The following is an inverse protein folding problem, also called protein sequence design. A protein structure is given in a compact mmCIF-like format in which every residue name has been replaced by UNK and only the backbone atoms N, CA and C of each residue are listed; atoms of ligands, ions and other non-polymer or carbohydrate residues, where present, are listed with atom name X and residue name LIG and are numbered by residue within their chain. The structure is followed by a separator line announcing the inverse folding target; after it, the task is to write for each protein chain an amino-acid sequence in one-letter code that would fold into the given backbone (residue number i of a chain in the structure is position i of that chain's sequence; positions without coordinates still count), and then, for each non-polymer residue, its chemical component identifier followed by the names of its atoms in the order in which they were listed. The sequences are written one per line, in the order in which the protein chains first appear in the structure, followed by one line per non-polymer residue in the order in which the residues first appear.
data_IF_343218752000
#
_entry.id   IF_343218752000
#
_cell.length_a   1.000
_cell.length_b   1.000
_cell.length_c   1.000
_cell.angle_alpha   90.00
_cell.angle_beta   90.00
_cell.angle_gamma   90.00
#
_symmetry.space_group_name_H-M   'P 1'
#
loop_
_entity.id
_entity.type
_entity.pdbx_description
1 polymer ?
#
# COMPACT_ATOMS: atom_id res chain seq x y z
N UNK A 1 24.52 6.42 13.73
CA UNK A 1 23.32 5.83 13.67
C UNK A 1 23.63 5.03 13.29
N UNK A 2 22.99 2.95 13.25
CA UNK A 2 23.11 2.12 12.64
C UNK A 2 22.18 1.92 11.63
N UNK A 3 22.99 1.73 10.23
CA UNK A 3 22.80 1.97 8.75
C UNK A 3 21.59 0.48 9.25
N UNK A 4 20.36 0.61 8.37
CA UNK A 4 19.33 -0.42 8.33
C UNK A 4 19.08 -0.83 6.84
N UNK A 5 18.68 -1.83 6.77
CA UNK A 5 18.67 -2.49 5.53
C UNK A 5 17.38 -3.38 5.04
N UNK A 6 16.92 -3.54 4.03
CA UNK A 6 15.55 -4.36 3.76
C UNK A 6 16.24 -5.80 3.09
N UNK A 7 16.05 -7.08 4.24
CA UNK A 7 16.72 -7.99 3.51
C UNK A 7 15.69 -8.81 2.48
N UNK A 8 14.73 -8.64 2.60
CA UNK A 8 13.44 -9.18 1.77
C UNK A 8 12.24 -8.32 1.41
N UNK A 9 11.62 -8.98 0.22
CA UNK A 9 10.45 -8.05 -0.04
C UNK A 9 9.63 -8.66 -0.77
N UNK A 10 8.43 -8.80 -0.10
CA UNK A 10 6.89 -9.78 -0.91
C UNK A 10 5.51 -9.56 -1.21
N UNK A 11 5.06 -9.59 -1.69
CA UNK A 11 3.48 -8.94 -1.47
C UNK A 11 2.63 -10.58 -2.16
N UNK A 12 1.39 -10.16 -1.80
CA UNK A 12 0.87 -11.27 -2.42
C UNK A 12 -0.42 -10.73 -4.02
N UNK A 13 -0.57 -11.28 -5.01
CA UNK A 13 -1.36 -10.02 -5.89
C UNK A 13 -2.84 -9.73 -5.28
N UNK A 14 -2.91 -8.57 -5.81
CA UNK A 14 -4.23 -7.61 -5.33
C UNK A 14 -5.44 -8.30 -5.89
N UNK A 15 -6.11 -8.27 -5.17
CA UNK A 15 -7.65 -8.79 -5.29
C UNK A 15 -8.53 -7.69 -5.44
N UNK A 16 -9.66 -7.78 -6.42
CA UNK A 16 -10.85 -6.88 -6.68
C UNK A 16 -11.56 -7.19 -5.62
N UNK A 17 -12.51 -6.17 -4.97
CA UNK A 17 -13.89 -5.90 -4.18
C UNK A 17 -14.10 -7.04 -4.68
N UNK A 18 -14.75 -8.23 -3.83
CA UNK A 18 -15.73 -9.66 -4.24
C UNK A 18 -15.15 -10.30 -4.90
N UNK A 19 -13.91 -10.08 -5.22
CA UNK A 19 -13.23 -10.76 -6.23
C UNK A 19 -12.61 -12.53 -5.73
N UNK A 20 -11.66 -13.22 -6.17
CA UNK A 20 -11.05 -13.85 -5.58
C UNK A 20 -10.36 -14.46 -4.16
N UNK A 21 -10.16 -13.17 -3.26
CA UNK A 21 -9.24 -13.16 -2.28
C UNK A 21 -10.71 -12.41 -0.91
N UNK A 22 -12.13 -12.34 -2.07
CA UNK A 22 -12.70 -12.52 -0.84
C UNK A 22 -13.58 -12.79 0.49
N UNK A 23 -12.81 -14.22 0.40
CA UNK A 23 -13.32 -15.48 1.53
C UNK A 23 -12.01 -15.43 2.48
N UNK A 24 -10.73 -15.07 1.78
CA UNK A 24 -9.42 -15.09 2.63
C UNK A 24 -9.37 -14.28 3.72
N UNK A 25 -9.76 -14.41 5.01
CA UNK A 25 -9.24 -13.09 6.09
C UNK A 25 -7.61 -12.33 5.77
N UNK A 26 -7.76 -11.13 5.92
CA UNK A 26 -6.26 -10.11 5.94
C UNK A 26 -5.36 -11.22 6.87
N UNK A 27 -6.01 -11.66 7.95
CA UNK A 27 -4.82 -12.50 8.79
C UNK A 27 -4.00 -13.32 8.49
N UNK A 28 -4.94 -13.89 6.98
CA UNK A 28 -4.10 -15.30 6.14
C UNK A 28 -2.95 -14.71 5.42
N UNK A 29 -3.80 -13.54 4.43
CA UNK A 29 -2.86 -12.99 3.66
C UNK A 29 -1.54 -12.24 4.42
N UNK A 30 -1.52 -11.54 5.82
CA UNK A 30 -0.75 -11.50 6.38
C UNK A 30 0.04 -12.37 7.11
N UNK A 31 -0.10 -13.26 7.64
CA UNK A 31 0.67 -15.02 7.88
C UNK A 31 1.22 -14.96 6.55
N UNK A 32 0.30 -15.40 4.98
CA UNK A 32 1.58 -15.81 4.57
C UNK A 32 2.36 -14.89 3.74
N UNK A 33 2.06 -13.75 3.76
CA UNK A 33 3.89 -13.21 3.59
C UNK A 33 4.92 -13.08 4.49
N UNK A 34 4.10 -12.64 5.46
CA UNK A 34 5.35 -12.64 6.57
C UNK A 34 6.09 -13.85 6.62
N UNK A 35 5.68 -15.06 6.32
CA UNK A 35 6.23 -16.61 6.03
C UNK A 35 7.39 -16.38 5.16
N UNK A 36 6.69 -15.84 3.91
CA UNK A 36 7.39 -16.23 2.75
C UNK A 36 8.57 -14.89 3.15
N UNK A 37 8.18 -13.81 3.65
CA UNK A 37 9.49 -12.58 3.84
C UNK A 37 10.74 -13.65 4.72
N UNK A 38 9.85 -14.05 5.58
CA UNK A 38 11.45 -14.31 6.57
C UNK A 38 12.08 -15.48 5.64
N UNK A 39 11.28 -17.11 4.97
CA UNK A 39 11.90 -17.63 4.04
C UNK A 39 12.83 -17.21 3.11
N UNK A 40 12.79 -15.93 2.24
CA UNK A 40 13.81 -15.30 1.37
C UNK A 40 14.58 -14.11 1.70
N UNK A 41 14.29 -13.92 3.29
CA UNK A 41 15.76 -13.27 3.79
C UNK A 41 16.08 -14.26 4.15
N UNK A 42 15.99 -15.77 4.21
CA UNK A 42 17.31 -16.74 4.27
C UNK A 42 17.54 -16.92 5.97
N UNK A 43 16.63 -16.42 6.59
CA UNK A 43 17.09 -16.73 8.24
C UNK A 43 16.09 -17.45 8.92
N UNK A 44 16.42 -17.65 10.30
CA UNK A 44 15.91 -18.79 11.38
C UNK A 44 14.66 -17.63 11.40
N UNK A 45 13.45 -18.04 12.10
CA UNK A 45 12.30 -17.35 12.33
C UNK A 45 12.39 -17.20 13.65
N UNK A 46 13.24 -17.32 14.60
CA UNK A 46 13.75 -17.29 15.72
C UNK A 46 14.63 -15.99 15.88
N UNK A 47 15.29 -15.32 15.16
CA UNK A 47 16.12 -14.84 14.84
C UNK A 47 15.22 -12.93 14.79
N UNK A 48 13.72 -12.88 14.36
CA UNK A 48 12.87 -12.16 14.52
C UNK A 48 12.68 -12.06 15.44
N UNK A 49 13.10 -10.31 16.01
CA UNK A 49 12.74 -9.18 17.35
C UNK A 49 11.16 -8.76 17.53
N UNK A 50 10.91 -8.82 16.32
CA UNK A 50 9.21 -8.18 16.47
C UNK A 50 8.58 -7.82 14.83
N UNK A 51 6.90 -8.17 15.06
CA UNK A 51 6.25 -8.00 14.30
C UNK A 51 5.65 -6.52 13.86
N UNK A 52 5.53 -5.22 12.97
CA UNK A 52 4.38 -4.57 12.78
C UNK A 52 3.96 -4.68 11.15
N UNK A 53 2.75 -4.76 11.61
CA UNK A 53 1.65 -4.91 10.31
C UNK A 53 0.84 -3.74 10.24
N UNK A 54 0.43 -3.03 9.01
CA UNK A 54 -0.69 -2.04 8.83
C UNK A 54 -1.62 -2.83 8.94
N UNK A 55 -2.85 -2.42 9.33
CA UNK A 55 -4.24 -3.05 8.92
C UNK A 55 -5.30 -1.88 9.40
N UNK A 56 -5.95 -1.45 8.45
CA UNK A 56 -6.60 -0.01 8.96
C UNK A 56 -8.27 -0.78 8.95
N UNK A 57 -9.09 -1.72 8.33
CA UNK A 57 -10.36 -2.30 9.08
C UNK A 57 -10.14 -3.96 9.72
N UNK A 58 -10.41 -3.11 11.08
CA UNK A 58 -10.11 -3.95 12.25
C UNK A 58 -10.96 -4.69 12.88
N UNK A 59 -12.65 -3.90 12.38
CA UNK A 59 -13.31 -4.42 13.16
C UNK A 59 -13.98 -5.87 12.79
N UNK A 60 -14.14 -6.90 13.73
CA UNK A 60 -14.52 -8.17 13.83
C UNK A 60 -13.61 -9.02 13.31
N UNK A 61 -12.31 -8.67 13.39
CA UNK A 61 -11.06 -9.27 12.96
C UNK A 61 -10.29 -10.06 14.31
N UNK A 62 -10.76 -9.96 15.50
CA UNK A 62 -10.01 -10.28 16.55
C UNK A 62 -9.11 -9.54 17.10
N UNK A 63 -8.66 -9.90 18.51
CA UNK A 63 -7.67 -9.20 18.80
C UNK A 63 -6.31 -9.17 17.99
N UNK A 64 -5.40 -7.85 17.79
CA UNK A 64 -3.54 -7.91 17.16
C UNK A 64 -4.08 -8.73 16.30
N UNK A 65 -4.37 -7.95 15.02
CA UNK A 65 -4.13 -9.16 13.69
C UNK A 65 -3.05 -8.81 13.13
N UNK A 66 -2.11 -8.04 13.55
CA UNK A 66 -0.66 -7.91 13.38
C UNK A 66 -0.01 -10.00 14.11
N UNK A 67 -0.38 -10.04 15.59
CA UNK A 67 -0.36 -11.43 16.50
C UNK A 67 -0.73 -12.60 16.00
N UNK A 68 -2.25 -12.43 15.38
CA UNK A 68 -2.47 -13.12 15.01
C UNK A 68 -1.76 -13.67 13.48
N UNK A 69 -1.45 -12.90 12.36
CA UNK A 69 -0.51 -13.42 11.63
C UNK A 69 0.72 -13.70 11.46
N UNK A 70 1.57 -13.26 12.62
CA UNK A 70 2.96 -13.79 12.83
C UNK A 70 2.65 -15.28 13.72
N UNK A 71 2.04 -15.64 14.75
CA UNK A 71 1.64 -16.29 15.07
C UNK A 71 1.21 -17.40 13.95
N UNK A 72 0.50 -17.16 13.12
CA UNK A 72 0.06 -18.56 11.77
C UNK A 72 1.16 -18.27 11.05
N UNK A 73 1.89 -17.44 11.02
CA UNK A 73 3.34 -17.39 9.75
C UNK A 73 4.13 -18.90 10.77
N UNK A 74 4.22 -19.15 11.71
CA UNK A 74 5.13 -19.70 12.25
C UNK A 74 6.16 -18.87 13.03
N UNK A 75 5.83 -18.33 13.13
CA UNK A 75 7.21 -17.35 14.14
C UNK A 75 7.23 -17.92 15.63
N UNK A 76 7.98 -18.30 16.31
CA UNK A 76 7.88 -18.39 17.91
C UNK A 76 6.66 -17.13 18.43
N UNK A 77 6.11 -18.27 19.71
CA UNK A 77 5.23 -17.19 20.16
C UNK A 77 5.82 -16.03 21.11
N UNK A 78 7.30 -15.90 21.39
CA UNK A 78 7.68 -15.50 22.79
C UNK A 78 8.05 -13.84 21.70
N UNK A 79 7.50 -14.04 20.28
CA UNK A 79 8.09 -12.64 19.76
C UNK A 79 6.57 -11.77 19.44
N UNK A 80 6.95 -10.54 19.98
CA UNK A 80 5.92 -9.66 20.23
C UNK A 80 5.10 -9.34 18.72
N UNK A 81 4.24 -8.66 18.52
CA UNK A 81 3.32 -8.22 17.44
C UNK A 81 2.67 -6.70 17.73
N UNK A 82 2.93 -5.98 16.82
CA UNK A 82 2.44 -4.44 17.19
C UNK A 82 1.31 -4.31 15.42
N UNK A 83 -0.44 -4.08 15.61
CA UNK A 83 -0.87 -3.35 14.83
C UNK A 83 -0.82 -2.12 14.91
N UNK A 84 -0.51 -1.68 13.64
CA UNK A 84 -0.61 0.10 13.31
C UNK A 84 -1.97 0.49 12.30
N UNK A 85 -2.05 1.47 12.78
CA UNK A 85 -2.91 2.36 11.45
C UNK A 85 -2.83 3.54 11.29
N UNK A 86 -2.24 3.78 10.08
CA UNK A 86 -1.90 5.23 9.58
C UNK A 86 -2.69 5.67 7.99
N UNK A 87 -4.16 4.94 8.19
CA UNK A 87 -4.79 4.24 7.27
C UNK A 87 -4.13 4.25 5.77
N UNK A 88 -4.06 4.50 4.49
CA UNK A 88 -3.53 4.15 3.66
C UNK A 88 -1.71 4.24 3.54
N UNK A 89 -0.81 4.76 4.64
CA UNK A 89 0.29 4.74 4.89
C UNK A 89 0.64 3.86 6.00
N UNK A 90 -0.35 2.90 6.63
CA UNK A 90 0.24 1.59 7.26
C UNK A 90 1.13 0.87 7.01
N UNK A 91 1.12 0.37 5.94
CA UNK A 91 2.08 -0.60 5.03
C UNK A 91 3.89 0.18 5.05
N UNK A 92 3.60 1.21 4.70
CA UNK A 92 5.27 1.91 4.73
C UNK A 92 5.41 2.71 6.18
N UNK A 93 4.64 3.20 6.95
CA UNK A 93 4.73 3.67 7.83
C UNK A 93 5.50 1.97 8.89
N UNK A 94 5.28 1.09 8.93
CA UNK A 94 5.02 -0.06 9.65
C UNK A 94 7.03 -0.41 9.09
N UNK A 95 7.20 -0.36 7.94
CA UNK A 95 8.83 0.06 7.72
C UNK A 95 9.94 1.05 8.36
N UNK A 96 8.99 1.82 8.19
CA UNK A 96 9.26 3.12 9.03
C UNK A 96 9.77 3.07 10.51
N UNK A 97 9.00 2.73 11.14
CA UNK A 97 8.80 2.21 12.24
C UNK A 97 9.94 1.12 12.94
N UNK A 98 10.04 -0.22 11.82
CA UNK A 98 11.18 -0.97 12.22
C UNK A 98 12.82 -0.42 11.91
N UNK A 99 12.57 0.46 11.36
CA UNK A 99 14.00 1.27 11.26
C UNK A 99 14.20 2.17 12.46
N UNK A 100 13.27 2.57 12.66
CA UNK A 100 13.32 3.52 14.13
C UNK A 100 13.94 2.77 15.12
N UNK A 101 13.22 1.40 15.82
CA UNK A 101 13.82 0.44 16.63
C UNK A 101 14.82 -0.27 16.15
N UNK A 102 15.55 -0.28 14.87
CA UNK A 102 16.82 -1.02 14.97
C UNK A 102 17.52 0.42 14.71
N UNK A 103 17.31 1.79 14.81
CA UNK A 103 18.20 2.43 14.96
C UNK A 103 18.62 2.90 16.53
N UNK A 104 17.49 3.07 16.99
CA UNK A 104 17.25 2.71 18.80
C UNK A 104 18.20 1.92 19.71
N UNK A 105 18.65 0.05 18.63
CA UNK A 105 18.97 -0.43 19.12
C UNK A 105 17.99 -1.42 20.02
N UNK A 106 16.46 -0.84 19.79
CA UNK A 106 15.97 -1.88 20.49
C UNK A 106 15.68 -3.55 19.72
N UNK A 107 15.99 -3.37 18.47
CA UNK A 107 16.08 -4.51 17.62
C UNK A 107 16.95 -4.79 16.41
N UNK A 108 17.05 -5.86 16.27
CA UNK A 108 18.12 -5.98 15.04
C UNK A 108 17.21 -6.55 13.77
N UNK A 109 16.30 -7.37 14.13
CA UNK A 109 15.70 -8.25 12.76
C UNK A 109 14.07 -7.91 13.02
N UNK A 110 13.00 -7.02 12.53
CA UNK A 110 11.93 -7.05 12.64
C UNK A 110 11.38 -7.36 11.11
N UNK A 111 10.04 -8.01 11.58
CA UNK A 111 9.24 -8.26 10.30
C UNK A 111 8.27 -7.37 9.78
N UNK A 112 8.30 -6.52 9.18
CA UNK A 112 7.14 -5.03 8.80
C UNK A 112 6.36 -5.26 7.24
N UNK A 113 5.45 -4.70 7.21
CA UNK A 113 4.43 -4.48 6.04
C UNK A 113 3.21 -4.09 6.19
N UNK A 114 1.98 -4.63 5.64
CA UNK A 114 0.59 -4.78 5.76
C UNK A 114 -0.45 -5.49 5.02
N UNK A 115 -1.95 -5.40 5.49
CA UNK A 115 -2.59 -6.22 5.22
C UNK A 115 -3.78 -5.90 4.97
N UNK A 116 -4.63 -6.08 4.05
CA UNK A 116 -6.36 -5.16 4.01
C UNK A 116 -6.92 -6.19 3.38
N UNK A 117 -8.39 -6.55 3.98
CA UNK A 117 -9.37 -7.33 3.08
C UNK A 117 -10.53 -6.71 2.96
N UNK A 118 -10.85 -5.67 2.16
CA UNK A 118 -11.59 -4.35 2.41
C UNK A 118 -13.25 -5.10 1.77
N UNK A 119 -12.91 -6.29 0.93
CA UNK A 119 -14.28 -7.52 1.12
C UNK A 119 -15.04 -7.69 2.02
N UNK A 120 -13.94 -8.16 2.85
CA UNK A 120 -14.61 -8.61 4.49
C UNK A 120 -15.08 -7.73 5.32
N UNK A 121 -14.93 -6.13 5.24
CA UNK A 121 -15.09 -5.31 6.28
C UNK A 121 -16.68 -5.22 6.79
N UNK A 122 -16.81 -5.61 7.94
CA UNK A 122 -18.05 -5.72 8.20
C UNK A 122 -19.49 -4.86 8.78
N UNK A 123 -20.13 -4.51 8.51
CA UNK A 123 -21.18 -3.76 8.76
C UNK A 123 -21.10 -3.80 10.71
N UNK A 124 -21.68 -2.58 10.82
CA UNK A 124 -22.01 -2.21 12.47
C UNK A 124 -23.45 -1.64 12.51
N UNK A 125 -23.72 -2.09 14.06
CA UNK A 125 -25.15 -1.41 14.68
C UNK A 125 -24.29 -0.66 16.07
N UNK A 126 -24.09 0.39 15.60
CA UNK A 126 -23.95 1.45 16.56
C UNK A 126 -24.52 1.50 18.34
N UNK A 127 -25.91 1.56 17.37
CA UNK A 127 -26.98 1.81 18.69
C UNK A 127 -27.12 0.46 19.52
N UNK A 128 -26.94 -0.80 19.19
CA UNK A 128 -27.38 -1.87 19.02
C UNK A 128 -26.89 -2.50 20.89
N UNK A 129 -25.59 -2.10 21.22
CA UNK A 129 -24.82 -2.66 22.45
C UNK A 129 -26.31 -2.25 23.58
N UNK A 130 -27.23 -1.39 23.81
CA UNK A 130 -27.97 -1.21 24.52
C UNK A 130 -29.38 -1.45 24.10
N UNK A 131 -29.35 -2.14 23.40
CA UNK A 131 -30.92 -2.36 22.59
C UNK A 131 -31.10 -0.83 21.74
N UNK A 132 -31.90 -1.40 20.71
CA UNK A 132 -32.73 -0.40 19.69
C UNK A 132 -34.30 -0.20 20.13
N UNK A 133 -34.25 0.90 21.41
CA UNK A 133 -35.54 0.73 22.58
C UNK A 133 -37.01 0.98 21.59
N UNK A 134 -36.78 1.79 19.86
CA UNK A 134 -37.81 1.60 19.42
C UNK A 134 -37.62 2.80 17.97
N UNK A 135 -38.14 2.39 17.13
CA UNK A 135 -37.53 2.68 15.73
C UNK A 135 -37.09 2.22 14.98
N UNK A 136 -36.39 2.84 14.07
CA UNK A 136 -35.12 1.97 13.09
C UNK A 136 -34.06 2.06 13.27
N UNK A 137 -32.72 0.95 13.20
CA UNK A 137 -31.64 1.30 13.63
C UNK A 137 -31.19 1.33 12.28
N UNK A 138 -29.82 2.40 12.27
CA UNK A 138 -29.12 2.61 11.10
C UNK A 138 -27.57 1.25 11.47
N UNK A 139 -27.34 0.62 9.94
CA UNK A 139 -26.51 -0.47 9.33
C UNK A 139 -25.46 0.54 9.14
N UNK A 140 -24.06 0.79 9.61
CA UNK A 140 -22.92 1.61 9.41
C UNK A 140 -21.90 0.78 8.37
N UNK A 141 -21.95 0.45 6.75
CA UNK A 141 -20.58 0.12 6.51
C UNK A 141 -19.15 0.50 6.87
N UNK A 142 -18.69 -0.09 7.60
CA UNK A 142 -17.52 0.28 8.37
C UNK A 142 -16.16 0.40 7.30
N UNK A 143 -16.18 -0.21 6.11
CA UNK A 143 -15.05 0.12 4.28
C UNK A 143 -15.57 1.74 4.22
N UNK A 144 -16.84 2.13 4.48
CA UNK A 144 -16.68 3.51 3.66
C UNK A 144 -16.63 4.32 4.67
N UNK A 145 -17.04 3.70 6.32
CA UNK A 145 -16.90 5.00 7.34
C UNK A 145 -15.53 5.00 7.61
N UNK A 146 -14.66 3.37 7.96
CA UNK A 146 -13.20 3.87 8.70
C UNK A 146 -12.01 4.19 7.57
N UNK A 147 -12.42 3.69 6.15
CA UNK A 147 -11.70 3.70 5.37
C UNK A 147 -11.40 4.72 4.32
N UNK A 148 -12.71 4.96 3.58
CA UNK A 148 -13.18 5.96 2.65
C UNK A 148 -13.84 6.75 2.81
N UNK A 149 -14.38 7.50 3.78
CA UNK A 149 -15.29 8.46 4.37
C UNK A 149 -13.90 9.66 5.07
N UNK A 150 -13.73 10.76 4.63
CA UNK A 150 -13.29 12.07 5.41
C UNK A 150 -13.98 12.16 6.95
N UNK A 151 -12.82 11.98 7.60
CA UNK A 151 -13.99 12.24 9.63
C UNK A 151 -13.54 13.52 10.21
N UNK A 152 -13.41 14.40 9.17
CA UNK A 152 -14.00 15.74 9.72
C UNK A 152 -14.83 16.47 8.87
N UNK A 153 -14.74 16.31 7.63
CA UNK A 153 -15.75 16.43 6.80
C UNK A 153 -17.24 15.42 6.14
N UNK A 154 -17.13 14.69 6.58
CA UNK A 154 -18.23 13.29 6.14
C UNK A 154 -18.55 12.89 5.09
N UNK A 155 -17.74 13.26 3.67
CA UNK A 155 -17.78 13.04 2.35
C UNK A 155 -16.49 11.34 2.08
N UNK A 156 -17.17 11.43 0.49
CA UNK A 156 -16.65 9.77 0.55
C UNK A 156 -14.62 10.79 -0.12
N UNK A 157 -13.68 10.08 0.32
CA UNK A 157 -12.16 10.48 -0.28
C UNK A 157 -12.33 11.28 -1.84
N UNK A 158 -12.99 10.68 -2.69
CA UNK A 158 -13.58 11.01 -3.97
C UNK A 158 -13.51 12.23 -4.30
N UNK A 159 -14.58 12.77 -3.10
CA UNK A 159 -14.55 14.24 -3.11
C UNK A 159 -12.73 15.35 -2.60
N UNK A 160 -12.77 14.66 -2.06
CA UNK A 160 -11.30 15.39 -2.13
C UNK A 160 -10.29 15.36 -3.13
N UNK A 161 -10.55 14.38 -4.09
CA UNK A 161 -10.17 14.19 -5.40
C UNK A 161 -10.69 15.07 -6.37
N UNK A 162 -11.83 15.80 -6.13
CA UNK A 162 -12.32 16.28 -6.53
C UNK A 162 -12.14 18.12 -6.39
N UNK A 163 -11.66 18.23 -4.82
CA UNK A 163 -11.27 19.64 -4.70
C UNK A 163 -9.86 19.75 -5.31
N UNK A 164 -9.05 18.71 -4.91
CA UNK A 164 -7.89 18.39 -5.81
C UNK A 164 -7.97 19.63 -7.37
N UNK A 165 -8.90 18.58 -8.03
CA UNK A 165 -9.62 19.04 -9.49
C UNK A 165 -9.54 20.33 -10.18
N UNK A 166 -10.08 20.97 -8.88
CA UNK A 166 -10.74 22.23 -9.12
C UNK A 166 -9.29 23.27 -8.21
N UNK A 167 -8.46 22.60 -7.24
CA UNK A 167 -7.33 23.68 -7.30
C UNK A 167 -6.47 23.93 -8.02
N UNK A 168 -6.19 22.80 -9.28
CA UNK A 168 -5.26 22.19 -9.88
C UNK A 168 -5.50 22.82 -11.10
N UNK A 169 -6.84 23.16 -11.36
CA UNK A 169 -7.13 23.52 -12.63
C UNK A 169 -7.40 22.19 -13.38
N UNK A 170 -7.43 20.86 -13.15
CA UNK A 170 -7.24 19.61 -13.96
C UNK A 170 -8.67 19.12 -15.23
N UNK A 171 -8.71 18.62 -15.91
CA UNK A 171 -9.57 18.65 -17.24
C UNK A 171 -9.76 16.73 -16.78
N UNK A 172 -10.83 16.59 -17.43
CA UNK A 172 -11.17 15.14 -17.25
C UNK A 172 -10.46 14.51 -18.33
N UNK A 173 -9.83 14.68 -19.01
CA UNK A 173 -9.13 14.04 -20.09
C UNK A 173 -7.33 13.95 -19.42
N UNK A 174 -6.75 15.09 -18.97
CA UNK A 174 -5.81 14.50 -17.90
C UNK A 174 -5.97 13.24 -17.53
N UNK A 175 -6.68 13.36 -16.29
CA UNK A 175 -7.55 12.54 -15.68
C UNK A 175 -7.43 11.30 -16.38
N UNK A 176 -8.05 10.75 -17.26
CA UNK A 176 -8.53 9.99 -18.14
C UNK A 176 -6.93 9.16 -18.81
N UNK A 177 -6.55 9.68 -19.26
CA UNK A 177 -4.72 10.06 -20.03
C UNK A 177 -3.79 8.83 -18.82
N UNK A 178 -3.97 9.85 -17.70
CA UNK A 178 -3.29 8.94 -16.86
C UNK A 178 -3.58 7.54 -16.26
N UNK A 179 -4.59 8.12 -16.09
CA UNK A 179 -5.28 6.15 -15.58
C UNK A 179 -5.12 5.45 -16.92
N UNK A 180 -5.46 5.50 -18.39
CA UNK A 180 -5.36 4.81 -19.47
C UNK A 180 -3.31 4.20 -18.81
N UNK A 181 -2.53 5.18 -19.27
CA UNK A 181 -1.56 4.75 -19.23
C UNK A 181 -0.77 4.13 -17.73
N UNK A 182 -1.69 3.75 -16.87
CA UNK A 182 -1.63 3.35 -15.81
C UNK A 182 -2.04 1.88 -16.03
N UNK A 183 -2.92 1.57 -16.84
CA UNK A 183 -3.68 0.41 -17.63
C UNK A 183 -2.54 -0.13 -18.04
N UNK A 184 -2.33 0.64 -18.96
CA UNK A 184 -1.24 0.05 -20.32
C UNK A 184 -0.73 -0.47 -19.88
N UNK A 185 0.47 0.27 -18.84
CA UNK A 185 1.62 -0.12 -17.93
C UNK A 185 1.92 -1.40 -17.23
N UNK A 186 0.43 -1.68 -16.40
CA UNK A 186 -0.12 -2.58 -15.65
C UNK A 186 0.25 -4.05 -16.64
N UNK A 187 -0.68 -3.56 -17.65
CA UNK A 187 -1.09 -4.57 -18.86
C UNK A 187 0.24 -5.11 -19.40
N UNK A 188 1.07 -4.84 -19.77
CA UNK A 188 2.51 -5.21 -19.91
C UNK A 188 3.80 -5.61 -18.79
N UNK A 189 3.30 -4.68 -18.20
CA UNK A 189 3.71 -5.63 -17.14
C UNK A 189 3.61 -6.95 -16.88
N UNK A 190 2.26 -7.86 -16.73
CA UNK A 190 1.43 -8.62 -16.13
C UNK A 190 2.50 -9.58 -17.43
N UNK A 191 2.26 -8.88 -18.47
CA UNK A 191 2.69 -9.98 -19.60
C UNK A 191 3.76 -10.23 -19.99
N UNK A 192 4.68 -9.35 -19.45
CA UNK A 192 6.00 -9.63 -19.34
C UNK A 192 6.54 -10.12 -18.23
N UNK A 193 5.55 -10.56 -17.28
CA UNK A 193 5.91 -11.28 -16.10
C UNK A 193 7.04 -10.68 -15.14
N UNK A 194 6.93 -9.28 -15.00
CA UNK A 194 7.21 -8.44 -14.19
C UNK A 194 7.09 -8.31 -12.73
N UNK A 195 6.18 -9.27 -12.27
CA UNK A 195 5.52 -9.17 -10.97
C UNK A 195 5.84 -10.67 -10.48
N UNK A 196 6.28 -11.28 -11.05
CA UNK A 196 6.53 -13.07 -10.75
C UNK A 196 7.78 -13.20 -9.65
N UNK A 197 8.49 -12.12 -9.49
CA UNK A 197 9.17 -12.27 -8.49
C UNK A 197 8.85 -11.84 -7.29
N UNK A 198 8.22 -11.10 -7.36
CA UNK A 198 7.28 -10.13 -5.61
C UNK A 198 6.30 -10.89 -5.46
N UNK A 199 5.69 -11.71 -6.28
CA UNK A 199 4.46 -12.18 -5.59
C UNK A 199 4.47 -13.21 -4.99
N UNK A 200 3.74 -13.58 -4.20
CA UNK A 200 3.51 -14.84 -3.54
C UNK A 200 2.30 -15.62 -3.87
N UNK A 201 1.81 -16.87 -4.13
CA UNK A 201 1.11 -17.18 -4.45
C UNK A 201 0.05 -17.09 -3.12
N UNK A 202 -1.33 -17.16 -3.83
CA UNK A 202 -2.55 -17.57 -2.34
C UNK A 202 -3.40 -18.56 -2.84
N UNK A 203 -3.22 -19.84 -2.23
CA UNK A 203 -4.24 -20.99 -2.55
C UNK A 203 -5.79 -20.42 -1.85
N UNK A 204 -6.27 -20.07 -3.07
CA UNK A 204 -7.77 -19.88 -2.98
C UNK A 204 -8.73 -21.26 -2.39
N UNK A 205 -9.14 -21.54 -1.17
CA UNK A 205 -9.90 -22.51 -1.46
C UNK A 205 -11.18 -22.72 -2.02
N UNK A 206 -11.60 -23.97 -3.05
CA UNK A 206 -12.89 -24.09 -3.47
C UNK A 206 -13.58 -24.66 -2.54
N UNK A 207 -14.96 -24.24 -3.27
CA UNK A 207 -16.80 -25.38 -2.58
C UNK A 207 -16.11 -26.72 -3.30
N UNK A 208 -15.32 -27.39 -3.91
CA UNK A 208 -15.12 -28.17 -4.68
C UNK A 208 -14.27 -28.74 -5.40
N UNK A 209 -12.95 -29.26 -4.85
CA UNK A 209 -11.94 -30.01 -5.85
C UNK A 209 -10.65 -29.32 -5.25
N UNK A 210 -9.85 -29.34 -5.56
CA UNK A 210 -8.26 -28.66 -4.84
C UNK A 210 -8.13 -27.08 -5.18
N UNK A 211 -8.14 -26.86 -3.93
CA UNK A 211 -8.02 -25.40 -3.89
C UNK A 211 -6.94 -24.13 -5.42
N UNK A 212 -7.84 -22.96 -5.70
CA UNK A 212 -6.89 -22.78 -7.10
C UNK A 212 -5.88 -21.78 -6.53
N UNK A 213 -4.97 -21.29 -7.51
CA UNK A 213 -3.48 -20.94 -7.65
C UNK A 213 -3.82 -19.03 -7.40
N UNK A 214 -3.78 -17.98 -6.93
CA UNK A 214 -4.14 -16.94 -7.39
C UNK A 214 -2.70 -16.02 -6.89
N UNK A 215 -2.24 -16.11 -8.22
CA UNK A 215 -0.89 -15.51 -8.09
C UNK A 215 -0.45 -13.89 -8.97
N UNK A 216 -1.62 -13.31 -9.55
CA UNK A 216 -1.69 -12.45 -11.09
C UNK A 216 -2.96 -11.48 -10.38
N UNK A 217 -2.57 -10.27 -10.09
CA UNK A 217 -3.00 -9.03 -10.04
C UNK A 217 -4.65 -9.16 -10.22
N UNK A 218 -5.76 -9.12 -10.07
CA UNK A 218 -6.78 -9.13 -10.52
C UNK A 218 -7.84 -8.00 -11.57
N UNK A 219 -7.18 -6.75 -10.74
CA UNK A 219 -7.72 -5.56 -11.16
C UNK A 219 -7.11 -4.84 -12.61
N UNK A 220 -6.14 -5.23 -12.95
CA UNK A 220 -6.37 -4.54 -14.91
C UNK A 220 -6.97 -5.02 -15.86
N UNK A 221 -7.63 -3.86 -16.50
CA UNK A 221 -8.21 -3.88 -17.41
C UNK A 221 -7.33 -4.10 -18.70
N UNK A 222 -7.19 -5.13 -19.07
CA UNK A 222 -6.43 -5.28 -20.54
C UNK A 222 -7.38 -4.64 -21.51
N UNK A 223 -6.80 -4.05 -22.56
CA UNK A 223 -7.65 -3.36 -24.18
C UNK A 223 -8.20 -2.49 -23.63
N UNK A 224 -7.96 -1.86 -22.49
CA UNK A 224 -8.15 -0.53 -22.21
C UNK A 224 -8.06 0.97 -22.92
N UNK A 225 -8.88 1.69 -23.31
CA UNK A 225 -9.19 2.88 -24.44
C UNK A 225 -9.54 3.93 -23.69
N UNK A 226 -8.99 5.01 -24.27
CA UNK A 226 -9.44 6.52 -24.01
C UNK A 226 -11.26 6.83 -23.84
N UNK A 227 -11.55 6.02 -25.18
CA UNK A 227 -12.91 5.96 -25.41
C UNK A 227 -14.01 5.28 -24.29
N UNK A 228 -13.35 4.15 -23.72
CA UNK A 228 -13.64 3.68 -22.78
C UNK A 228 -13.71 4.13 -21.71
N UNK A 229 -12.78 5.17 -21.06
CA UNK A 229 -12.94 5.77 -19.87
C UNK A 229 -13.47 7.07 -20.23
N UNK A 230 -13.37 7.59 -21.30
CA UNK A 230 -14.52 8.66 -21.66
C UNK A 230 -15.94 8.33 -21.11
N UNK A 231 -16.53 7.60 -21.21
CA UNK A 231 -17.96 7.37 -21.33
C UNK A 231 -18.32 6.86 -20.04
N UNK A 232 -17.84 6.84 -18.93
CA UNK A 232 -17.82 7.04 -17.05
C UNK A 232 -18.22 8.14 -16.98
N UNK A 233 -19.12 8.08 -16.04
CA UNK A 233 -19.78 9.06 -15.39
C UNK A 233 -19.26 9.53 -14.26
N UNK A 234 -18.76 10.73 -13.49
CA UNK A 234 -18.91 11.38 -12.80
C UNK A 234 -19.06 10.10 -11.49
N UNK A 235 -18.29 10.29 -10.37
CA UNK A 235 -18.95 8.89 -9.08
C UNK A 235 -19.32 9.78 -7.55
N UNK A 236 -18.87 11.02 -7.58
CA UNK A 236 -18.97 11.54 -6.29
C UNK A 236 -19.54 13.17 -6.06
N UNK A 237 -19.38 13.58 -7.24
CA UNK A 237 -20.08 15.02 -7.23
C UNK A 237 -20.83 14.79 -8.64
N UNK A 238 -21.63 15.60 -8.46
CA UNK A 238 -22.71 16.21 -9.73
C UNK A 238 -21.43 17.15 -10.76
N UNK A 239 -21.34 16.84 -11.86
CA UNK A 239 -20.60 17.63 -12.60
C UNK A 239 -19.11 17.35 -12.40
N UNK A 240 -18.55 16.14 -11.78
CA UNK A 240 -17.59 16.01 -11.52
C UNK A 240 -16.43 15.90 -12.64
N UNK A 241 -14.96 15.61 -12.25
CA UNK A 241 -14.41 14.59 -13.30
C UNK A 241 -13.64 13.62 -12.38
N UNK A 242 -13.91 13.05 -11.63
CA UNK A 242 -13.48 11.71 -10.68
C UNK A 242 -14.34 10.83 -11.45
N UNK A 243 -13.85 9.48 -11.84
CA UNK A 243 -14.88 8.30 -11.81
C UNK A 243 -14.21 7.11 -11.54
N UNK A 244 -15.10 5.95 -11.40
CA UNK A 244 -14.23 4.59 -11.43
C UNK A 244 -12.91 4.07 -12.25
N UNK A 245 -13.53 5.10 -13.47
CA UNK A 245 -12.06 4.92 -14.28
C UNK A 245 -10.59 5.51 -14.05
N UNK A 246 -10.77 6.52 -13.54
CA UNK A 246 -9.58 7.34 -12.67
C UNK A 246 -9.30 7.28 -11.56
N UNK A 247 -10.22 6.33 -10.29
CA UNK A 247 -9.60 6.31 -9.17
C UNK A 247 -8.94 4.89 -8.94
N UNK A 248 -8.08 4.33 -8.36
CA UNK A 248 -8.06 3.67 -7.34
C UNK A 248 -9.25 2.23 -7.30
N UNK A 249 -9.05 0.91 -7.06
CA UNK A 249 -10.24 0.13 -6.73
C UNK A 249 -10.24 0.22 -5.29
N UNK A 250 -11.35 -0.70 -4.50
CA UNK A 250 -11.48 -1.26 -3.36
C UNK A 250 -10.54 -2.74 -3.23
N UNK A 251 -9.71 -3.17 -2.68
CA UNK A 251 -8.69 -4.33 -2.80
C UNK A 251 -8.86 -4.76 -2.19
N UNK A 252 -8.07 -6.13 -1.69
CA UNK A 252 -7.75 -6.90 -0.89
C UNK A 252 -6.14 -7.29 -1.30
N UNK A 253 -5.03 -7.87 -0.33
CA UNK A 253 -3.61 -8.13 -0.22
C UNK A 253 -3.10 -7.86 1.04
N UNK A 254 -1.71 -8.25 0.54
CA UNK A 254 -0.85 -8.00 1.55
C UNK A 254 0.97 -8.12 1.38
N UNK A 255 1.80 -7.36 1.89
CA UNK A 255 2.76 -7.40 1.81
C UNK A 255 3.58 -7.30 2.88
N UNK A 256 5.11 -7.97 2.76
CA UNK A 256 5.76 -8.28 3.86
C UNK A 256 7.05 -7.70 3.57
N UNK A 257 7.89 -7.19 4.31
CA UNK A 257 9.95 -7.26 4.74
C UNK A 257 10.05 -7.72 5.55
N UNK A 258 11.42 -8.16 5.57
CA UNK A 258 12.66 -8.55 6.64
C UNK A 258 13.00 -7.00 6.72
N UNK A 259 13.45 -6.10 7.70
CA UNK A 259 14.12 -5.38 7.55
C UNK A 259 15.36 -5.39 9.07
N UNK A 260 16.45 -5.06 8.86
CA UNK A 260 17.40 -5.71 10.03
C UNK A 260 18.23 -4.17 10.02
N UNK A 261 19.51 -4.85 10.95
CA UNK A 261 20.70 -3.48 10.61
C UNK A 261 21.78 -4.23 10.17
N UNK A 262 22.46 -3.43 9.09
CA UNK A 262 23.40 -3.99 7.99
C UNK A 262 24.95 -4.70 9.14
N UNK A 263 25.10 -4.72 10.01
CA UNK A 263 25.33 -5.42 11.11
C UNK A 263 24.83 -6.61 11.23
N UNK A 264 23.77 -6.99 11.09
CA UNK A 264 22.92 -8.07 11.40
C UNK A 264 22.98 -9.11 10.45
N UNK A 265 22.36 -8.18 9.28
CA UNK A 265 22.57 -8.92 7.71
C UNK A 265 24.04 -9.41 7.51
N UNK A 266 25.26 -8.79 7.57
CA UNK A 266 26.82 -9.08 7.15
C UNK A 266 27.17 -9.99 8.83
N UNK A 267 26.50 -9.98 9.28
CA UNK A 267 26.67 -11.33 10.78
C UNK A 267 26.01 -12.90 10.11
N UNK A 268 24.93 -12.89 9.63
CA UNK A 268 24.04 -13.65 8.72
C UNK A 268 24.52 -13.76 7.54
N UNK A 269 25.23 -13.46 6.92
CA UNK A 269 25.60 -13.36 5.25
C UNK A 269 24.40 -13.02 4.39
N UNK A 270 23.35 -12.23 4.83
CA UNK A 270 22.16 -11.91 3.92
C UNK A 270 22.94 -10.66 3.49
N UNK A 271 22.35 -10.87 1.46
CA UNK A 271 22.82 -9.98 1.41
C UNK A 271 21.42 -9.03 0.80
N UNK A 272 21.56 -7.28 1.14
CA UNK A 272 19.94 -6.68 1.19
C UNK A 272 19.86 -6.63 -0.14
N UNK A 273 18.40 -6.44 -0.08
CA UNK A 273 18.15 -5.79 -1.13
C UNK A 273 18.36 -3.98 -1.71
N UNK A 274 18.37 -3.44 -0.62
CA UNK A 274 18.37 -2.10 -0.14
C UNK A 274 19.10 -1.39 0.94
N UNK A 275 19.24 -0.16 1.61
CA UNK A 275 19.16 0.17 2.51
C UNK A 275 18.32 1.85 2.30
N UNK A 276 17.67 1.71 4.08
CA UNK A 276 16.80 3.16 4.30
C UNK A 276 17.23 4.10 4.27
N UNK A 277 17.36 5.32 3.23
CA UNK A 277 18.30 6.40 3.77
C UNK A 277 17.34 7.06 4.36
N UNK A 278 16.17 7.67 3.95
CA UNK A 278 15.39 8.49 4.72
C UNK A 278 13.75 7.94 4.87
N UNK A 279 12.73 8.74 5.75
CA UNK A 279 11.59 8.15 5.80
C UNK A 279 11.19 9.52 5.82
N UNK A 280 9.69 10.01 6.13
CA UNK A 280 8.97 10.82 6.86
C UNK A 280 7.55 10.88 6.45
N UNK A 281 6.75 11.91 7.49
CA UNK A 281 5.50 11.64 7.21
C UNK A 281 5.06 13.44 7.64
N UNK A 282 4.41 14.06 7.17
CA UNK A 282 3.86 15.27 6.91
C UNK A 282 2.49 15.31 6.61
N UNK A 283 1.36 16.17 7.86
CA UNK A 283 0.20 16.56 7.74
C UNK A 283 -0.29 17.84 6.75
N UNK A 284 -1.57 17.81 6.28
CA UNK A 284 -1.80 19.51 5.43
C UNK A 284 -3.37 18.91 5.84
N UNK A 285 -4.34 19.88 5.26
CA UNK A 285 -6.03 19.95 5.26
C UNK A 285 -6.06 18.48 4.54
N UNK A 286 -6.88 17.98 5.31
CA UNK A 286 -7.94 16.41 4.91
C UNK A 286 -8.33 17.23 3.18
N UNK A 287 -9.20 18.28 3.59
CA UNK A 287 -9.99 18.36 2.02
C UNK A 287 -9.39 18.39 0.81
N UNK A 288 -7.46 17.96 0.53
CA UNK A 288 -6.93 18.00 -0.22
C UNK A 288 -6.37 16.98 0.07
N UNK A 289 -6.25 16.13 1.26
CA UNK A 289 -5.23 14.50 1.39
C UNK A 289 -4.40 14.25 0.66
N UNK A 290 -4.77 14.21 -0.62
CA UNK A 290 -4.02 13.56 -1.58
C UNK A 290 -2.71 14.13 -2.44
N UNK A 291 -3.01 14.88 -1.61
CA UNK A 291 -1.74 16.23 -2.01
C UNK A 291 -0.44 15.74 -0.95
N UNK A 292 -0.61 15.11 0.09
CA UNK A 292 0.31 14.47 1.49
C UNK A 292 1.53 14.20 0.13
N UNK A 293 1.60 13.58 -0.58
CA UNK A 293 3.46 13.15 -0.89
C UNK A 293 4.20 14.27 -1.61
N UNK A 294 3.09 15.20 -1.63
CA UNK A 294 3.88 16.19 -1.79
C UNK A 294 5.53 17.08 -0.98
N UNK A 295 4.57 16.88 0.06
CA UNK A 295 5.00 17.27 1.58
C UNK A 295 6.30 16.52 2.21
N UNK A 296 5.25 14.85 2.14
CA UNK A 296 6.14 14.15 2.63
C UNK A 296 7.64 13.75 1.95
N UNK A 297 7.24 13.55 0.62
CA UNK A 297 8.58 13.90 -0.41
C UNK A 297 9.33 14.75 -0.44
N UNK A 298 9.59 16.03 0.01
CA UNK A 298 10.19 17.35 0.07
C UNK A 298 10.55 17.09 1.42
N UNK A 299 9.84 16.87 2.44
CA UNK A 299 10.97 16.57 3.82
C UNK A 299 11.73 14.99 3.71
N UNK A 300 11.94 14.23 3.02
CA UNK A 300 12.31 13.34 2.72
C UNK A 300 13.60 13.26 1.83
N UNK A 301 13.72 14.13 1.23
CA UNK A 301 14.61 14.75 0.12
C UNK A 301 15.59 15.76 0.76
N UNK A 302 15.08 16.75 1.72
CA UNK A 302 15.85 17.44 2.71
C UNK A 302 16.51 16.69 3.57
N UNK A 303 15.85 16.29 4.14
CA UNK A 303 16.62 14.98 5.49
C UNK A 303 17.69 14.28 4.57
N UNK A 304 17.90 13.78 3.21
CA UNK A 304 18.72 12.95 2.50
C UNK A 304 19.74 13.91 2.25
N UNK A 305 19.60 15.32 2.19
CA UNK A 305 19.86 16.30 1.27
C UNK A 305 20.36 15.50 -0.31
N UNK A 306 19.09 15.29 -0.83
CA UNK A 306 19.05 15.04 -2.22
C UNK A 306 17.70 15.47 -2.97
N UNK A 307 18.07 15.14 -3.89
CA UNK A 307 16.17 16.30 -5.14
C UNK A 307 15.41 14.66 -5.55
N UNK A 308 14.56 14.93 -5.79
CA UNK A 308 13.73 14.12 -7.04
C UNK A 308 14.56 13.87 -8.12
N UNK A 309 15.42 14.51 -9.17
CA UNK A 309 16.46 14.55 -9.90
C UNK A 309 17.19 12.95 -9.71
N UNK A 310 17.72 13.26 -8.49
CA UNK A 310 18.51 11.78 -7.69
C UNK A 310 18.19 11.05 -7.77
N UNK A 311 16.29 10.57 -8.12
CA UNK A 311 16.03 9.47 -8.33
C UNK A 311 15.86 8.66 -9.54
N UNK A 312 16.02 7.55 -8.78
CA UNK A 312 16.49 6.32 -11.14
C UNK A 312 14.74 6.08 -10.92
N UNK A 313 14.02 5.57 -9.94
CA UNK A 313 12.20 4.96 -9.73
C UNK A 313 12.07 5.74 -8.80
N UNK A 314 10.66 5.90 -8.99
CA UNK A 314 9.64 6.55 -8.12
C UNK A 314 8.43 5.42 -7.78
N UNK A 315 7.79 4.94 -7.01
CA UNK A 315 6.62 4.53 -6.97
C UNK A 315 5.58 5.13 -6.05
N UNK A 316 4.48 5.96 -6.27
CA UNK A 316 3.71 7.09 -6.27
C UNK A 316 2.41 6.44 -5.95
N UNK A 317 1.89 6.22 -5.05
CA UNK A 317 0.16 5.27 -5.17
C UNK A 317 -0.69 6.07 -5.65
N UNK A 318 -1.04 5.74 -6.60
CA UNK A 318 -2.50 6.36 -7.61
C UNK A 318 -3.70 6.13 -6.94
N UNK A 319 -4.12 6.35 -5.28
CA UNK A 319 -5.29 6.32 -4.95
C UNK A 319 -6.09 7.36 -5.81
N UNK A 320 -5.86 8.41 -6.62
CA UNK A 320 -6.74 8.99 -7.71
C UNK A 320 -5.87 9.88 -8.55
N UNK A 321 -6.13 9.44 -9.68
CA UNK A 321 -5.20 10.29 -10.88
C UNK A 321 -5.33 11.68 -10.68
N UNK A 322 -6.10 12.48 -10.31
CA UNK A 322 -6.05 13.92 -9.61
C UNK A 322 -5.21 14.36 -8.76
N UNK A 323 -4.59 13.27 -7.70
CA UNK A 323 -4.00 13.31 -6.94
C UNK A 323 -2.28 13.48 -7.58
N UNK A 324 -2.47 12.00 -8.40
CA UNK A 324 -1.24 11.85 -8.64
C UNK A 324 -0.43 12.85 -9.74
N UNK A 325 -1.47 13.12 -10.29
CA UNK A 325 -0.80 14.57 -11.42
C UNK A 325 -0.21 16.18 -10.53
N UNK A 326 -1.37 16.05 -9.99
CA UNK A 326 -1.07 17.16 -8.50
C UNK A 326 0.28 17.12 -7.97
N UNK A 327 0.73 16.27 -7.94
CA UNK A 327 2.02 15.65 -6.98
C UNK A 327 3.18 15.72 -8.23
N UNK A 328 2.63 15.06 -9.04
CA UNK A 328 4.00 14.90 -10.26
C UNK A 328 4.30 15.88 -10.90
N UNK A 329 2.94 17.11 -11.09
CA UNK A 329 3.46 18.28 -12.11
C UNK A 329 4.19 19.46 -10.30
N UNK A 330 3.76 19.64 -9.70
CA UNK A 330 4.53 20.42 -8.58
C UNK A 330 5.91 19.94 -7.98
N UNK A 331 5.91 18.27 -8.26
CA UNK A 331 7.34 17.99 -7.34
C UNK A 331 8.30 17.42 -8.89
N UNK A 332 7.74 18.24 -10.47
CA UNK A 332 8.41 18.05 -11.25
C UNK A 332 9.09 16.51 -11.68
N UNK A 333 8.28 15.42 -11.62
CA UNK A 333 8.49 14.32 -11.76
C UNK A 333 8.72 13.93 -13.17
N UNK A 334 9.60 13.19 -13.48
CA UNK A 334 10.02 12.51 -14.65
C UNK A 334 9.18 11.03 -14.85
N UNK A 335 8.16 11.34 -15.47
CA UNK A 335 6.80 10.39 -16.03
C UNK A 335 7.43 9.30 -16.15
N UNK A 336 8.76 9.07 -17.05
CA UNK A 336 9.37 7.70 -17.38
C UNK A 336 9.99 6.79 -16.18
N UNK A 337 9.81 7.53 -15.31
CA UNK A 337 10.69 6.77 -13.79
C UNK A 337 9.56 6.62 -13.15
N UNK A 338 8.19 6.92 -13.14
CA UNK A 338 7.16 6.70 -12.19
C UNK A 338 6.41 5.55 -12.41
N UNK A 339 5.80 5.01 -11.61
CA UNK A 339 5.01 3.79 -11.87
C UNK A 339 4.71 3.05 -12.82
N UNK A 340 6.53 2.42 -13.25
CA UNK A 340 6.34 2.26 -14.26
C UNK A 340 6.21 0.45 -15.04
N UNK A 341 5.66 0.01 -13.96
CA UNK A 341 4.68 -1.27 -14.34
C UNK A 341 3.03 -0.62 -13.86
N UNK A 342 3.35 0.40 -13.89
CA UNK A 342 1.15 0.57 -13.59
C UNK A 342 1.18 0.77 -11.98
N UNK A 343 0.26 1.57 -11.48
CA UNK A 343 0.01 2.19 -10.50
C UNK A 343 -1.28 1.16 -9.70
N UNK A 344 -1.62 2.20 -8.88
CA UNK A 344 -3.35 1.79 -8.08
C UNK A 344 -4.35 2.03 -8.53
N UNK A 345 -4.01 2.94 -9.62
CA UNK A 345 -5.48 3.17 -10.36
C UNK A 345 -5.71 1.78 -11.57
N UNK A 346 -4.61 0.97 -12.16
CA UNK A 346 -4.73 0.03 -12.58
C UNK A 346 -4.87 -1.58 -11.49
N UNK A 347 -3.87 -1.52 -10.66
CA UNK A 347 -3.49 -2.48 -9.50
C UNK A 347 -4.05 -3.18 -8.79
N UNK A 348 -4.86 -1.52 -8.10
CA UNK A 348 -5.67 -1.49 -6.77
C UNK A 348 -4.98 -1.12 -5.65
N UNK A 349 -5.77 -1.08 -4.51
CA UNK A 349 -5.47 0.14 -3.42
C UNK A 349 -6.51 -1.05 -1.70
N UNK A 350 -5.14 -1.51 -1.71
CA UNK A 350 -5.90 -2.42 -0.35
C UNK A 350 -5.25 -1.41 0.64
N UNK A 351 -6.11 -0.67 1.21
CA UNK A 351 -5.53 0.56 2.20
C UNK A 351 -4.49 0.22 3.10
N UNK A 352 -4.47 -0.43 3.99
CA UNK A 352 -3.30 -0.89 5.30
C UNK A 352 -1.78 -1.85 4.47
N UNK A 353 -2.12 -2.32 2.97
CA UNK A 353 -1.20 -2.90 2.74
C UNK A 353 -0.39 -2.24 1.77
N UNK A 354 -1.30 -0.85 1.04
CA UNK A 354 -0.84 -0.19 -0.05
C UNK A 354 0.59 0.69 0.29
N UNK A 355 1.02 0.84 1.19
CA UNK A 355 2.22 1.45 1.54
C UNK A 355 3.66 0.86 1.27
N UNK A 356 3.15 -0.74 1.93
CA UNK A 356 4.23 -1.64 1.45
C UNK A 356 4.19 -2.35 0.12
N UNK A 357 2.88 -2.39 -0.35
CA UNK A 357 2.66 -2.72 -2.28
C UNK A 357 3.88 -2.29 -2.69
N UNK A 358 3.90 -0.72 -2.42
CA UNK A 358 4.57 0.47 -3.63
C UNK A 358 6.13 0.24 -3.65
N UNK A 359 6.42 -0.21 -2.17
CA UNK A 359 7.84 -0.26 -1.49
C UNK A 359 8.76 -2.01 -2.03
N UNK A 360 7.26 -2.72 -2.01
CA UNK A 360 8.18 -3.94 -2.71
C UNK A 360 7.87 -3.71 -4.21
N UNK A 361 7.16 -3.50 -4.82
CA UNK A 361 7.79 -3.47 -6.57
C UNK A 361 8.62 -2.79 -6.71
N UNK A 362 8.76 -1.14 -6.01
CA UNK A 362 9.85 -0.12 -5.56
C UNK A 362 11.60 -0.94 -6.13
N UNK A 363 11.23 -2.49 -4.99
CA UNK A 363 12.91 -3.00 -5.00
C UNK A 363 12.79 -3.67 -5.70
N UNK A 364 11.93 -4.60 -5.96
CA UNK A 364 11.91 -5.66 -7.72
C UNK A 364 12.31 -4.98 -8.76
N UNK A 365 11.87 -3.80 -8.97
CA UNK A 365 12.42 -3.34 -9.97
C UNK A 365 13.53 -2.51 -10.47
N UNK A 366 13.76 -1.88 -9.06
CA UNK A 366 15.04 -1.21 -8.47
C UNK A 366 16.16 -2.23 -8.94
N UNK A 367 15.70 -3.63 -8.44
CA UNK A 367 16.78 -4.96 -8.69
C UNK A 367 17.34 -4.98 -10.47
N UNK A 368 16.05 -5.19 -10.92
CA UNK A 368 15.70 -5.69 -12.20
C UNK A 368 16.88 -4.39 -13.44
N UNK A 369 16.04 -3.43 -12.78
CA UNK A 369 17.04 -2.51 -13.70
C UNK A 369 18.65 -1.91 -13.34
N UNK A 370 19.08 -2.56 -12.12
CA UNK A 370 20.20 -1.70 -11.82
C UNK A 370 20.26 -0.26 -10.98
N UNK A 371 19.12 0.34 -10.77
CA UNK A 371 18.68 1.04 -10.11
C UNK A 371 19.13 1.58 -8.97
N UNK A 372 19.80 2.41 -8.67
CA UNK A 372 20.37 2.92 -7.42
C UNK A 372 19.44 3.35 -6.68
N UNK A 373 18.57 4.57 -6.64
CA UNK A 373 18.37 5.08 -5.84
C UNK A 373 16.27 4.96 -5.98
N UNK A 374 15.61 4.70 -5.13
CA UNK A 374 14.39 4.55 -5.26
C UNK A 374 13.37 5.79 -4.62
N UNK A 375 12.02 5.90 -4.52
CA UNK A 375 11.32 7.25 -3.75
C UNK A 375 10.40 6.15 -3.85
N UNK A 376 9.44 5.84 -2.27
CA UNK A 376 7.84 5.41 -2.28
C UNK A 376 7.22 6.58 -1.96
N UNK A 377 6.56 6.91 -2.37
CA UNK A 377 5.16 7.86 -1.78
C UNK A 377 3.62 7.84 -1.67
N UNK A 378 3.21 8.02 -1.00
CA UNK A 378 1.74 8.18 -0.90
C UNK A 378 0.44 8.77 -0.04
N UNK A 379 -0.25 9.16 -0.50
CA UNK A 379 -1.38 10.30 0.41
C UNK A 379 -2.08 9.09 0.90
N UNK A 380 -2.54 9.66 2.06
CA UNK A 380 -2.92 9.14 3.19
C UNK A 380 -4.36 10.12 4.03
N UNK A 381 -5.55 9.14 4.15
CA UNK A 381 -7.02 9.78 4.45
C UNK A 381 -6.35 10.38 5.87
N UNK A 382 -7.68 12.02 6.26
CA UNK A 382 -7.54 12.20 7.40
C UNK A 382 -6.08 13.34 7.36
N UNK A 383 -5.80 13.59 5.96
CA UNK A 383 -4.45 15.33 5.45
C UNK A 383 -3.55 14.46 5.74
N UNK A 384 -2.58 13.38 5.25
CA UNK A 384 -1.63 13.04 5.28
C UNK A 384 -0.71 12.76 4.41
N UNK A 385 0.39 12.82 4.55
CA UNK A 385 1.10 11.89 3.64
C UNK A 385 2.77 11.12 3.99
N UNK A 386 3.37 10.42 3.34
CA UNK A 386 4.43 9.56 4.04
C UNK A 386 5.64 9.50 2.91
N UNK A 387 6.46 9.60 3.09
CA UNK A 387 7.43 8.68 1.96
C UNK A 387 8.66 8.16 2.48
N UNK A 388 9.42 7.67 1.04
CA UNK A 388 11.03 6.92 2.02
C UNK A 388 11.61 6.55 0.82
N UNK A 389 12.92 7.12 1.02
CA UNK A 389 14.16 7.14 -0.07
C UNK A 389 14.59 5.41 0.64
N UNK A 390 15.34 5.07 -0.16
CA UNK A 390 16.27 3.67 -0.03
C UNK A 390 16.91 3.64 -1.60
N UNK A 391 17.95 3.00 -1.20
CA UNK A 391 19.15 3.18 -2.05
C UNK A 391 19.87 1.26 -2.19
N UNK A 392 20.44 1.20 -3.19
CA UNK A 392 21.21 -0.30 -3.87
C UNK A 392 22.18 0.28 -3.65
N UNK A 393 23.00 -0.55 -3.20
CA UNK A 393 24.45 -0.58 -3.45
C UNK A 393 25.41 -1.31 -4.63
#
# INVERSE_FOLDING_TARGET
MREVVIASAVRTAIGTFGGSLKDIPAVDLGALVIKDAVNRAGIKPELVNEVVMGNVIQAGLGQNVARQSAVKAGLPIEIPAMTINMVCGSGLRSVALAAQMIKAGDCDVVVAGGMENMSRAPYALETTRWGQRMGDGKIVDTMIKDALSDAFNNYHMGVTAENIVKEWGLTREELDEFSLNSQLKAEKAIKEGKFKDEIVPVMVPQRKGEPKVFDTDEGPRFGSTIEGLARLKPCFIKDGKVTAGNSSGINDGAAAFVVMSAEKAAELGVTPLATIVSYGHKGLDPAIMGYGPFHATKAVMQSANLTVEDMDLIEANEAFAAQSIAVAKDLHFDMSKVNVNGGAVALGHPVGASGARILVTLLHEMQRRDAKKGLATLCIGGGMGTAMIVERR
#
